data_IF_268837039810
#
_entry.id   IF_268837039810
#
_cell.length_a   1.000
_cell.length_b   1.000
_cell.length_c   1.000
_cell.angle_alpha   90.00
_cell.angle_beta   90.00
_cell.angle_gamma   90.00
#
_symmetry.space_group_name_H-M   'P 1'
#
loop_
_entity.id
_entity.type
_entity.pdbx_description
1 polymer ?
#
# COMPACT_ATOMS: atom_id res chain seq x y z
N UNK A 1 -48.74 27.67 6.31
CA UNK A 1 -48.29 26.24 5.22
C UNK A 1 -46.85 27.04 4.53
N UNK A 2 -46.87 27.81 4.79
CA UNK A 2 -45.38 28.62 3.75
C UNK A 2 -43.95 28.19 4.61
N UNK A 3 -44.21 28.59 5.71
CA UNK A 3 -43.22 29.03 7.00
C UNK A 3 -42.63 27.91 7.55
N UNK A 4 -43.98 26.49 7.67
CA UNK A 4 -43.22 24.82 7.56
C UNK A 4 -42.63 24.30 6.80
N UNK A 5 -43.11 24.91 5.17
CA UNK A 5 -42.17 24.24 3.95
C UNK A 5 -40.77 24.68 4.08
N UNK A 6 -40.61 26.49 4.51
CA UNK A 6 -39.57 27.07 4.58
C UNK A 6 -38.56 26.44 5.94
N UNK A 7 -39.29 26.27 7.16
CA UNK A 7 -38.41 25.78 8.28
C UNK A 7 -38.36 24.04 7.88
N UNK A 8 -38.90 23.06 7.37
CA UNK A 8 -38.30 21.83 6.81
C UNK A 8 -36.93 21.64 5.97
N UNK A 9 -37.01 22.73 4.92
CA UNK A 9 -36.02 22.82 4.18
C UNK A 9 -34.65 23.16 5.00
N UNK A 10 -35.03 24.33 5.64
CA UNK A 10 -33.50 24.80 6.40
C UNK A 10 -33.36 23.50 7.12
N UNK A 11 -33.88 22.70 8.06
CA UNK A 11 -33.33 21.36 8.49
C UNK A 11 -33.23 20.80 8.05
N UNK A 12 -33.28 20.26 6.57
CA UNK A 12 -32.71 19.14 5.72
C UNK A 12 -31.63 19.85 5.38
N UNK A 13 -31.45 20.93 5.05
CA UNK A 13 -29.88 21.48 4.53
C UNK A 13 -29.03 21.27 5.73
N UNK A 14 -29.39 21.69 7.19
CA UNK A 14 -28.12 21.48 8.21
C UNK A 14 -27.95 20.03 8.43
N UNK A 15 -28.75 19.29 7.86
CA UNK A 15 -28.98 17.18 8.15
C UNK A 15 -27.84 17.12 7.26
N UNK A 16 -28.51 17.60 5.96
CA UNK A 16 -27.28 17.17 5.18
C UNK A 16 -25.67 17.71 5.30
N UNK A 17 -25.43 19.17 5.54
CA UNK A 17 -23.99 19.91 5.58
C UNK A 17 -23.56 18.99 6.97
N UNK A 18 -24.53 18.69 7.84
CA UNK A 18 -23.58 17.83 9.01
C UNK A 18 -23.16 16.28 8.69
N UNK A 19 -23.72 15.71 7.53
CA UNK A 19 -23.57 14.77 6.86
C UNK A 19 -22.48 14.69 6.13
N UNK A 20 -22.58 15.61 4.88
CA UNK A 20 -20.74 16.00 4.50
C UNK A 20 -19.92 16.07 5.02
N UNK A 21 -19.68 16.78 6.33
CA UNK A 21 -18.95 16.84 7.20
C UNK A 21 -18.16 15.73 7.87
N UNK A 22 -18.87 14.86 8.32
CA UNK A 22 -18.56 13.37 8.79
C UNK A 22 -18.16 12.67 7.88
N UNK A 23 -19.01 12.88 6.43
CA UNK A 23 -18.65 12.09 5.50
C UNK A 23 -17.12 12.55 5.07
N UNK A 24 -16.73 13.26 4.76
CA UNK A 24 -15.32 13.78 4.76
C UNK A 24 -14.24 13.42 5.55
N UNK A 25 -14.58 13.60 6.72
CA UNK A 25 -13.56 13.56 7.74
C UNK A 25 -13.07 11.87 8.12
N UNK A 26 -14.25 11.06 7.70
CA UNK A 26 -13.99 9.42 7.62
C UNK A 26 -13.46 8.81 6.00
N UNK A 27 -14.21 9.88 4.84
CA UNK A 27 -13.03 9.35 3.52
C UNK A 27 -11.35 9.99 3.93
N UNK A 28 -11.09 11.05 4.69
CA UNK A 28 -9.67 11.04 4.61
C UNK A 28 -9.23 10.66 5.80
N UNK A 29 -9.71 9.93 6.66
CA UNK A 29 -9.06 8.91 7.80
C UNK A 29 -8.69 7.51 6.83
N UNK A 30 -9.63 7.11 6.13
CA UNK A 30 -9.77 5.73 5.45
C UNK A 30 -8.63 5.94 4.54
N UNK A 31 -8.28 7.38 3.95
CA UNK A 31 -7.79 7.67 2.36
C UNK A 31 -6.14 7.47 3.15
N UNK A 32 -6.00 8.39 4.36
CA UNK A 32 -4.96 8.14 5.30
C UNK A 32 -3.97 6.66 5.84
N UNK A 33 -5.14 5.78 5.94
CA UNK A 33 -4.38 4.56 6.41
C UNK A 33 -3.89 3.84 5.64
N UNK A 34 -4.67 3.59 4.07
CA UNK A 34 -4.34 3.37 2.69
C UNK A 34 -2.98 3.87 2.12
N UNK A 35 -2.66 5.13 2.42
CA UNK A 35 -1.40 5.76 2.14
C UNK A 35 -0.22 5.20 3.79
N UNK A 36 -0.65 5.10 4.88
CA UNK A 36 0.02 4.79 5.58
C UNK A 36 0.59 3.04 5.53
N UNK A 37 -0.17 2.13 5.08
CA UNK A 37 -0.34 0.71 4.61
C UNK A 37 0.54 0.62 3.70
N UNK A 38 0.65 1.54 2.63
CA UNK A 38 1.33 1.91 1.43
C UNK A 38 3.07 1.94 1.65
N UNK A 39 2.87 2.86 2.79
CA UNK A 39 4.37 3.45 2.97
C UNK A 39 4.96 2.62 3.97
N UNK A 40 4.30 1.61 4.73
CA UNK A 40 4.83 0.89 5.45
C UNK A 40 5.60 -0.35 5.01
N UNK A 41 4.68 -0.62 3.54
CA UNK A 41 4.69 -1.94 2.51
C UNK A 41 6.38 -1.69 2.19
N UNK A 42 6.00 -0.14 1.32
CA UNK A 42 7.29 -0.22 0.86
C UNK A 42 8.55 0.01 1.65
N UNK A 43 8.24 0.40 2.96
CA UNK A 43 9.75 0.43 3.93
C UNK A 43 10.20 -1.05 3.87
N UNK A 44 9.10 -2.12 3.98
CA UNK A 44 9.58 -3.57 4.38
C UNK A 44 10.51 -3.84 2.90
N UNK A 45 9.76 -3.67 1.71
CA UNK A 45 10.54 -4.03 0.68
C UNK A 45 11.80 -3.34 0.46
N UNK A 46 12.08 -2.00 1.03
CA UNK A 46 13.66 -1.12 0.62
C UNK A 46 14.36 -2.13 1.91
N UNK A 47 13.91 -2.25 2.73
CA UNK A 47 14.80 -2.91 4.06
C UNK A 47 15.07 -4.49 3.14
N UNK A 48 14.32 -5.42 2.94
CA UNK A 48 14.89 -6.06 2.23
C UNK A 48 16.31 -5.69 1.52
N UNK A 49 15.58 -5.01 -0.05
CA UNK A 49 16.39 -4.71 -1.02
C UNK A 49 17.96 -4.31 -0.26
N UNK A 50 18.25 -3.57 0.79
CA UNK A 50 19.09 -3.03 1.15
C UNK A 50 20.35 -4.60 1.96
N UNK A 51 19.19 -5.66 2.68
CA UNK A 51 19.86 -6.46 2.80
C UNK A 51 20.18 -7.37 2.27
N UNK A 52 19.73 -7.75 0.73
CA UNK A 52 20.09 -8.62 -0.13
C UNK A 52 21.70 -7.58 -0.78
N UNK A 53 21.79 -6.47 -0.87
CA UNK A 53 22.85 -5.37 -1.28
C UNK A 53 24.11 -5.63 -0.06
N UNK A 54 23.83 -6.28 1.31
CA UNK A 54 24.65 -6.09 2.30
C UNK A 54 25.33 -8.05 1.84
N UNK A 55 24.51 -8.92 1.59
CA UNK A 55 24.92 -10.21 1.06
C UNK A 55 26.17 -10.24 0.24
N UNK A 56 25.55 -9.60 -0.81
CA UNK A 56 26.38 -9.00 -2.54
C UNK A 56 27.37 -8.76 -2.04
N UNK A 57 27.97 -7.33 -1.07
CA UNK A 57 29.37 -6.62 -0.39
C UNK A 57 30.09 -8.01 0.45
N UNK A 58 28.86 -8.97 0.93
CA UNK A 58 29.71 -10.42 2.09
C UNK A 58 30.30 -11.01 0.95
N UNK A 59 29.49 -11.61 -0.21
CA UNK A 59 30.51 -12.39 -0.98
C UNK A 59 31.73 -11.92 -1.51
N UNK A 60 32.60 -12.07 -1.04
CA UNK A 60 33.93 -11.48 -1.46
C UNK A 60 34.42 -12.33 -2.35
N UNK A 61 34.22 -13.67 -3.09
CA UNK A 61 35.04 -14.81 -3.48
C UNK A 61 34.92 -15.24 -4.81
N UNK A 62 32.77 -14.94 -5.23
CA UNK A 62 32.16 -15.41 -6.11
C UNK A 62 31.26 -15.07 -6.24
N UNK A 63 30.31 -13.90 -6.63
CA UNK A 63 29.07 -13.62 -6.75
C UNK A 63 28.24 -14.83 -7.70
N UNK A 64 27.48 -15.30 -6.82
CA UNK A 64 26.73 -16.34 -7.72
C UNK A 64 25.39 -15.34 -8.88
N UNK A 65 25.17 -16.87 -9.85
CA UNK A 65 24.29 -15.59 -10.94
C UNK A 65 23.47 -14.89 -10.58
N UNK A 66 22.74 -15.72 -9.62
CA UNK A 66 21.74 -15.40 -9.01
C UNK A 66 21.00 -14.02 -8.12
N UNK A 67 22.80 -13.92 -7.36
CA UNK A 67 23.00 -12.57 -7.07
C UNK A 67 22.94 -11.41 -8.02
N UNK A 68 23.76 -11.64 -8.66
CA UNK A 68 23.99 -10.69 -9.77
C UNK A 68 22.63 -10.44 -10.54
N UNK A 69 21.79 -11.50 -10.70
CA UNK A 69 20.52 -11.23 -11.68
C UNK A 69 19.38 -10.14 -10.26
N UNK A 70 19.66 -10.74 -9.50
CA UNK A 70 18.89 -10.09 -7.84
C UNK A 70 19.38 -8.33 -8.10
N UNK A 71 20.43 -8.22 -8.02
CA UNK A 71 21.17 -6.90 -7.79
C UNK A 71 20.52 -6.03 -9.52
N UNK A 72 20.93 -6.79 -10.33
CA UNK A 72 20.43 -5.52 -11.25
C UNK A 72 19.07 -5.86 -11.20
N UNK A 73 17.80 -6.51 -10.85
CA UNK A 73 16.67 -6.53 -10.74
C UNK A 73 16.13 -5.17 -9.72
N UNK A 74 17.06 -4.88 -8.72
CA UNK A 74 17.14 -4.24 -7.88
C UNK A 74 17.05 -3.00 -8.21
N UNK A 75 18.74 -2.39 -8.73
CA UNK A 75 19.02 -1.26 -9.60
C UNK A 75 17.92 -0.95 -10.95
N UNK A 76 17.51 -1.15 -11.48
CA UNK A 76 16.95 -1.62 -12.28
C UNK A 76 15.10 -0.89 -12.19
N UNK A 77 14.72 -1.60 -10.83
CA UNK A 77 13.25 -1.35 -10.36
C UNK A 77 13.17 -0.54 -9.24
N UNK A 78 14.62 0.75 -8.85
CA UNK A 78 14.88 1.36 -8.00
C UNK A 78 12.92 1.83 -7.63
N UNK A 79 12.83 1.36 -6.12
CA UNK A 79 11.21 1.59 -5.95
C UNK A 79 11.60 2.94 -5.41
N UNK A 80 10.00 4.01 -6.30
CA UNK A 80 9.97 4.95 -6.13
C UNK A 80 8.29 4.55 -5.56
N UNK A 81 7.89 4.69 -4.22
CA UNK A 81 6.42 4.63 -3.98
C UNK A 81 5.66 6.21 -4.42
N UNK A 82 5.95 6.86 -4.94
CA UNK A 82 5.35 8.12 -5.12
C UNK A 82 5.27 7.98 -7.18
N UNK A 83 6.03 7.44 -7.60
CA UNK A 83 6.18 7.75 -8.72
C UNK A 83 5.26 5.95 -9.58
N UNK A 84 5.69 5.14 -8.66
CA UNK A 84 5.16 3.95 -9.58
C UNK A 84 4.04 3.39 -9.13
N UNK A 85 2.83 2.81 -9.89
CA UNK A 85 1.89 1.75 -9.86
C UNK A 85 2.02 1.15 -8.38
N UNK A 86 0.95 0.89 -7.55
CA UNK A 86 1.18 -0.32 -6.83
C UNK A 86 1.11 -1.95 -7.19
N UNK A 87 0.79 -2.05 -8.18
CA UNK A 87 0.77 -3.13 -9.19
C UNK A 87 2.11 -3.14 -9.57
N UNK A 88 2.89 -2.18 -9.77
CA UNK A 88 4.30 -2.39 -10.50
C UNK A 88 4.98 -2.67 -9.50
N UNK A 89 5.11 -2.14 -8.44
CA UNK A 89 6.12 -2.13 -7.48
C UNK A 89 6.31 -3.42 -6.44
N UNK A 90 4.85 -3.95 -6.48
CA UNK A 90 4.51 -5.39 -5.72
C UNK A 90 4.78 -6.80 -6.89
N UNK A 91 4.40 -6.07 -8.43
CA UNK A 91 4.92 -7.30 -9.22
C UNK A 91 5.95 -7.51 -9.33
N UNK A 92 7.48 -6.50 -8.96
CA UNK A 92 8.62 -6.65 -8.74
C UNK A 92 9.21 -7.37 -7.80
N UNK A 93 8.57 -6.58 -6.53
CA UNK A 93 8.88 -7.66 -5.26
C UNK A 93 8.63 -9.08 -5.01
N UNK A 94 7.02 -9.34 -5.79
CA UNK A 94 7.57 -11.07 -5.48
C UNK A 94 7.99 -11.34 -6.39
N UNK A 95 8.64 -11.05 -7.86
CA UNK A 95 10.45 -11.14 -8.52
C UNK A 95 10.86 -11.78 -7.61
N UNK A 96 11.16 -10.80 -6.86
CA UNK A 96 12.67 -10.60 -6.14
C UNK A 96 12.45 -11.47 -4.77
N UNK A 97 11.15 -11.60 -4.74
CA UNK A 97 10.76 -12.83 -2.98
C UNK A 97 10.80 -13.82 -3.60
N UNK A 98 10.93 -14.47 -5.19
CA UNK A 98 10.91 -15.96 -5.81
C UNK A 98 12.14 -16.36 -6.19
N UNK A 99 12.86 -14.90 -6.49
CA UNK A 99 14.55 -15.25 -6.62
C UNK A 99 15.58 -15.74 -4.96
N UNK A 100 14.70 -14.73 -4.02
CA UNK A 100 15.63 -14.96 -2.84
C UNK A 100 15.08 -16.30 -2.19
N UNK A 101 13.90 -16.82 -2.56
CA UNK A 101 13.83 -18.26 -2.00
C UNK A 101 14.19 -19.52 -2.24
N UNK A 102 15.44 -18.85 -3.46
CA UNK A 102 16.32 -20.18 -4.57
C UNK A 102 17.48 -19.85 -3.96
N UNK A 103 17.68 -18.78 -2.97
CA UNK A 103 18.93 -18.23 -2.61
C UNK A 103 19.33 -19.86 -1.55
N UNK A 104 21.00 -19.96 -1.79
CA UNK A 104 21.81 -20.41 -0.82
C UNK A 104 22.54 -19.93 -0.22
N UNK A 105 22.46 -19.10 1.22
CA UNK A 105 22.86 -18.02 1.61
C UNK A 105 23.90 -19.15 2.96
N UNK A 106 24.72 -18.89 2.95
CA UNK A 106 25.56 -19.71 3.85
C UNK A 106 25.55 -19.34 5.09
N UNK A 107 25.02 -17.75 5.16
CA UNK A 107 25.20 -16.68 6.83
C UNK A 107 23.79 -17.17 7.26
N UNK A 108 23.33 -18.07 8.02
CA UNK A 108 22.40 -18.05 8.63
C UNK A 108 21.35 -17.16 9.06
N UNK A 109 22.26 -15.98 10.20
CA UNK A 109 22.17 -14.84 10.74
C UNK A 109 21.09 -14.16 9.63
N UNK A 110 21.95 -14.19 8.53
CA UNK A 110 21.00 -13.11 6.70
C UNK A 110 19.57 -13.69 6.51
N UNK A 111 19.98 -14.92 6.38
CA UNK A 111 18.72 -15.65 6.04
C UNK A 111 17.91 -15.55 6.42
N UNK A 112 18.05 -15.72 8.17
CA UNK A 112 16.55 -15.38 9.06
C UNK A 112 16.10 -13.90 8.97
N UNK A 113 17.25 -12.88 9.00
CA UNK A 113 16.58 -11.73 8.55
C UNK A 113 16.04 -11.66 7.53
N UNK A 114 16.11 -11.83 6.63
CA UNK A 114 15.45 -12.04 5.18
C UNK A 114 14.27 -12.39 5.25
N UNK A 115 14.14 -13.45 5.49
CA UNK A 115 12.88 -14.45 6.20
C UNK A 115 11.70 -13.53 6.94
N UNK A 116 12.20 -13.56 8.14
CA UNK A 116 11.44 -11.94 8.97
C UNK A 116 11.01 -11.10 7.83
N UNK A 117 11.99 -10.35 6.94
CA UNK A 117 11.79 -9.42 6.31
C UNK A 117 10.12 -9.85 5.08
N UNK A 118 10.74 -10.87 4.42
CA UNK A 118 9.64 -11.62 3.96
C UNK A 118 8.10 -11.33 4.48
N UNK A 119 8.28 -12.18 5.72
CA UNK A 119 6.70 -12.54 6.49
C UNK A 119 6.33 -10.84 7.09
N UNK A 120 7.34 -9.70 6.80
CA UNK A 120 6.85 -8.19 7.51
C UNK A 120 6.08 -7.61 6.01
N UNK A 121 6.29 -8.12 4.69
CA UNK A 121 6.25 -7.48 3.38
C UNK A 121 4.83 -8.38 3.20
N UNK A 122 4.29 -9.91 3.48
CA UNK A 122 3.52 -10.11 3.49
C UNK A 122 2.29 -9.54 4.23
N UNK A 123 2.46 -9.13 5.66
CA UNK A 123 1.67 -9.23 6.72
C UNK A 123 1.72 -7.26 6.04
N UNK A 124 2.13 -6.49 5.87
CA UNK A 124 1.90 -5.20 5.11
C UNK A 124 1.60 -5.42 3.89
N UNK A 125 1.24 -6.34 2.85
CA UNK A 125 0.56 -6.35 1.67
C UNK A 125 -0.73 -6.43 2.46
N UNK A 126 -1.31 -7.77 3.03
CA UNK A 126 -2.57 -7.97 3.34
C UNK A 126 -3.22 -6.98 4.15
N UNK A 127 -2.77 -6.22 5.14
CA UNK A 127 -3.07 -4.71 5.40
C UNK A 127 -3.15 -3.81 4.40
N UNK A 128 -2.41 -3.31 3.44
CA UNK A 128 -2.81 -2.56 2.26
C UNK A 128 -4.07 -2.56 1.56
N UNK A 129 -4.36 -4.61 0.98
CA UNK A 129 -4.89 -4.81 0.50
C UNK A 129 -6.38 -4.28 1.68
N UNK A 130 -6.51 -4.76 2.85
CA UNK A 130 -7.54 -4.84 4.00
C UNK A 130 -8.34 -2.84 4.06
N UNK A 131 -6.89 -2.26 4.11
CA UNK A 131 -7.32 -0.58 4.54
C UNK A 131 -7.97 -0.29 2.64
N UNK A 132 -7.32 -0.87 1.71
CA UNK A 132 -8.09 -0.59 0.48
C UNK A 132 -9.23 -1.06 -0.06
N UNK A 133 -9.71 -2.24 0.40
CA UNK A 133 -11.20 -2.46 0.67
C UNK A 133 -11.90 -2.11 1.39
N UNK A 134 -11.27 -1.69 2.49
CA UNK A 134 -12.30 -0.65 3.73
C UNK A 134 -13.03 0.62 2.90
N UNK A 135 -11.62 1.15 2.49
CA UNK A 135 -11.95 2.70 1.65
C UNK A 135 -12.72 2.52 0.38
N UNK A 136 -12.78 1.27 -0.66
CA UNK A 136 -13.55 1.05 -1.64
C UNK A 136 -15.03 0.64 -1.42
N UNK A 137 -15.30 -0.40 0.09
CA UNK A 137 -16.34 -0.96 0.28
C UNK A 137 -16.98 0.80 0.47
N UNK A 138 -16.22 1.68 1.24
CA UNK A 138 -16.70 2.79 2.31
C UNK A 138 -17.38 4.06 1.32
N UNK A 139 -16.68 3.83 0.03
CA UNK A 139 -17.00 4.92 -0.99
C UNK A 139 -17.97 3.89 -1.93
N UNK A 140 -18.73 2.62 -1.97
CA UNK A 140 -19.66 1.93 -2.80
C UNK A 140 -21.22 2.12 -1.90
N UNK A 141 -20.91 2.67 -0.88
CA UNK A 141 -21.89 2.34 0.07
C UNK A 141 -23.10 3.76 0.15
N UNK A 142 -24.26 3.56 -0.04
CA UNK A 142 -25.20 4.85 -0.15
C UNK A 142 -24.88 4.96 1.06
N UNK A 143 -25.52 6.66 1.59
CA UNK A 143 -25.39 7.49 0.45
C UNK A 143 -23.63 7.94 -0.29
N UNK A 144 -22.83 7.34 0.54
CA UNK A 144 -21.21 7.90 0.18
C UNK A 144 -20.93 7.78 -1.63
N UNK A 145 -21.22 6.52 -1.89
CA UNK A 145 -21.12 6.88 -3.53
C UNK A 145 -21.60 8.01 -4.35
N UNK A 146 -22.27 8.53 -4.04
CA UNK A 146 -22.87 10.13 -4.83
C UNK A 146 -21.97 11.04 -4.34
N UNK A 147 -21.22 11.22 -2.83
CA UNK A 147 -20.91 12.26 -2.83
C UNK A 147 -19.55 11.89 -2.80
N UNK A 148 -18.98 10.68 -3.10
CA UNK A 148 -17.72 10.54 -3.23
C UNK A 148 -17.60 10.87 -4.94
N UNK A 149 -18.33 10.61 -5.78
CA UNK A 149 -18.27 11.09 -7.23
C UNK A 149 -18.77 12.46 -7.66
N UNK A 150 -19.07 13.27 -6.32
CA UNK A 150 -19.38 14.70 -6.50
C UNK A 150 -18.00 15.37 -6.07
N UNK A 151 -17.34 14.90 -5.13
CA UNK A 151 -16.00 14.91 -4.67
C UNK A 151 -15.11 14.54 -5.66
N UNK A 152 -15.05 13.91 -6.58
CA UNK A 152 -13.84 13.48 -7.70
C UNK A 152 -13.38 11.96 -6.75
N UNK A 153 -13.78 11.48 -5.90
CA UNK A 153 -12.83 10.26 -4.81
C UNK A 153 -12.87 8.93 -5.43
N UNK A 154 -11.88 8.41 -6.00
CA UNK A 154 -11.45 7.31 -7.30
C UNK A 154 -10.88 6.45 -5.81
N UNK A 155 -11.31 5.12 -6.34
CA UNK A 155 -11.18 3.78 -6.09
C UNK A 155 -9.60 3.65 -5.77
N UNK A 156 -8.89 2.99 -5.00
CA UNK A 156 -7.30 2.96 -4.90
C UNK A 156 -7.62 1.34 -5.50
N UNK A 157 -6.56 1.31 -6.04
CA UNK A 157 -6.23 -0.05 -6.92
C UNK A 157 -6.03 -1.66 -5.77
N UNK A 158 -6.98 -2.08 -6.50
CA UNK A 158 -6.31 -3.51 -5.52
C UNK A 158 -5.56 -4.89 -6.09
N UNK A 159 -4.98 -5.03 -6.01
CA UNK A 159 -4.09 -6.31 -6.36
C UNK A 159 -4.46 -7.37 -6.06
#
# INVERSE_FOLDING_TARGET
MEHIVVGSLFVAIVVIAGWLIVFYSNMVNKKTLVEKSWRLLGCHIQKRNEVIKKIIESSSDSISPELEYLNQLIQENGINLNRESPCDVMGVSLKISNQVAQLKIDNLQIMHEITDLEQQIEKSYDLYNEEVQSFNKFLSKFPNNFAGQILGSEKFPMF
#
